data_IF_445729223229
#
_entry.id   IF_445729223229
#
_cell.length_a   1.000
_cell.length_b   1.000
_cell.length_c   1.000
_cell.angle_alpha   90.00
_cell.angle_beta   90.00
_cell.angle_gamma   90.00
#
_symmetry.space_group_name_H-M   'P 1'
#
loop_
_entity.id
_entity.type
_entity.pdbx_description
1 polymer ?
#
# COMPACT_ATOMS: atom_id res chain seq x y z
N UNK A 1 -21.73 26.58 -0.02
CA UNK A 1 -22.78 27.71 0.21
C UNK A 1 -23.86 28.36 -0.61
N UNK A 2 -23.48 28.69 -1.89
CA UNK A 2 -24.63 29.27 -2.82
C UNK A 2 -25.69 28.30 -3.34
N UNK A 3 -25.75 27.02 -3.20
CA UNK A 3 -27.15 26.25 -3.45
C UNK A 3 -27.23 25.81 -2.07
N UNK A 4 -27.07 26.15 -0.83
CA UNK A 4 -28.05 26.12 0.82
C UNK A 4 -28.64 27.67 0.84
N UNK A 5 -28.13 28.63 0.44
CA UNK A 5 -28.99 30.06 0.30
C UNK A 5 -29.64 29.98 -0.54
N UNK A 6 -30.19 29.57 -1.93
CA UNK A 6 -31.09 29.44 -3.08
C UNK A 6 -32.23 28.35 -2.72
N UNK A 7 -31.94 27.24 -2.02
CA UNK A 7 -32.87 25.76 -1.92
C UNK A 7 -33.31 25.34 -0.76
N UNK A 8 -32.47 25.93 0.41
CA UNK A 8 -33.31 25.99 1.88
C UNK A 8 -32.87 24.35 2.09
N UNK A 9 -32.24 23.43 1.41
CA UNK A 9 -31.82 21.86 1.52
C UNK A 9 -30.53 22.05 1.18
N UNK A 10 -29.59 20.59 1.64
CA UNK A 10 -28.41 20.95 1.03
C UNK A 10 -28.92 19.16 0.97
N UNK A 11 -27.95 18.71 -0.73
CA UNK A 11 -28.55 17.21 -1.31
C UNK A 11 -27.07 16.90 -0.49
N UNK A 12 -27.30 15.68 0.48
CA UNK A 12 -25.97 14.80 0.70
C UNK A 12 -25.69 13.95 -0.43
N UNK A 13 -24.55 13.84 -0.88
CA UNK A 13 -23.81 13.21 -2.23
C UNK A 13 -22.72 11.98 -1.69
N UNK A 14 -23.49 10.88 -2.06
CA UNK A 14 -22.54 9.89 -2.35
C UNK A 14 -20.98 9.87 -3.18
N UNK A 15 -20.29 9.42 -2.15
CA UNK A 15 -18.75 9.59 -2.60
C UNK A 15 -18.24 7.92 -2.87
N UNK A 16 -17.67 7.49 -3.83
CA UNK A 16 -17.35 5.78 -3.79
C UNK A 16 -16.08 5.92 -3.40
N UNK A 17 -15.00 6.52 -3.45
CA UNK A 17 -13.87 5.81 -2.76
C UNK A 17 -13.23 7.23 -1.96
N UNK A 18 -13.60 7.47 -1.15
CA UNK A 18 -13.11 8.34 0.40
C UNK A 18 -12.42 7.78 1.34
N UNK A 19 -11.23 8.56 1.44
CA UNK A 19 -10.06 7.90 2.05
C UNK A 19 -10.14 8.57 3.83
N UNK A 20 -10.68 8.34 4.68
CA UNK A 20 -10.92 9.19 6.06
C UNK A 20 -9.79 8.80 6.72
N UNK A 21 -9.49 9.54 7.46
CA UNK A 21 -8.13 9.48 8.69
C UNK A 21 -8.64 10.05 9.74
N UNK A 22 -8.45 9.51 10.64
CA UNK A 22 -8.55 9.71 12.44
C UNK A 22 -7.12 9.93 12.94
N UNK A 23 -7.38 11.48 13.79
CA UNK A 23 -6.09 11.12 14.78
C UNK A 23 -6.63 11.24 16.19
N UNK A 24 -6.31 10.79 17.35
CA UNK A 24 -6.82 10.69 18.68
C UNK A 24 -5.52 11.06 19.69
N UNK A 25 -5.63 11.72 20.74
CA UNK A 25 -4.84 11.92 21.94
C UNK A 25 -4.55 10.97 23.03
N UNK A 26 -3.96 9.89 22.83
CA UNK A 26 -3.52 9.33 24.01
C UNK A 26 -3.57 9.78 25.26
N UNK A 27 -4.16 8.86 26.08
CA UNK A 27 -4.61 9.54 27.75
C UNK A 27 -5.14 11.05 27.93
N UNK A 28 -5.86 11.42 27.08
CA UNK A 28 -6.29 12.79 26.95
C UNK A 28 -7.31 13.31 28.29
N UNK A 29 -7.80 12.25 29.10
CA UNK A 29 -8.91 12.78 29.85
C UNK A 29 -7.73 12.89 31.03
N UNK A 30 -6.77 12.07 31.56
CA UNK A 30 -6.08 12.34 32.41
C UNK A 30 -5.00 13.30 32.12
N UNK A 31 -4.91 13.90 31.29
CA UNK A 31 -3.80 15.24 30.12
C UNK A 31 -4.91 16.48 30.95
N UNK A 32 -6.40 16.47 30.20
CA UNK A 32 -7.37 17.56 30.66
C UNK A 32 -7.89 18.07 32.20
N UNK A 33 -7.72 16.71 33.22
CA UNK A 33 -7.47 16.77 34.32
C UNK A 33 -6.51 17.81 35.23
N UNK A 34 -5.80 17.24 34.51
CA UNK A 34 -4.15 17.86 35.15
C UNK A 34 -4.02 18.90 34.68
N UNK A 35 -4.21 19.62 33.33
CA UNK A 35 -3.77 20.51 32.61
C UNK A 35 -4.65 21.59 32.59
N UNK A 36 -4.45 23.24 33.08
CA UNK A 36 -5.52 24.22 32.43
C UNK A 36 -5.68 24.08 31.59
N UNK A 37 -7.07 24.99 31.49
CA UNK A 37 -8.05 24.56 29.94
C UNK A 37 -7.08 25.38 29.22
N UNK A 38 -6.50 27.00 29.12
CA UNK A 38 -5.64 27.58 28.44
C UNK A 38 -4.78 26.92 27.67
N UNK A 39 -3.96 26.11 28.98
CA UNK A 39 -2.31 25.59 27.95
C UNK A 39 -3.02 24.38 27.11
N UNK A 40 -4.32 23.76 27.68
CA UNK A 40 -4.49 22.35 27.04
C UNK A 40 -5.27 23.15 25.94
N UNK A 41 -5.73 24.32 25.61
CA UNK A 41 -6.60 24.77 24.19
C UNK A 41 -5.58 24.80 23.45
N UNK A 42 -4.49 25.87 24.02
CA UNK A 42 -3.21 26.73 23.57
C UNK A 42 -2.61 25.22 22.49
N UNK A 43 -1.81 24.16 23.64
CA UNK A 43 -1.18 22.69 22.65
C UNK A 43 -2.12 22.48 21.49
N UNK A 44 -2.96 21.84 21.99
CA UNK A 44 -4.59 21.83 20.61
C UNK A 44 -4.72 22.67 19.48
N UNK A 45 -5.04 23.65 19.47
CA UNK A 45 -4.07 24.68 18.42
C UNK A 45 -2.95 24.77 17.49
N UNK A 46 -2.15 24.56 18.54
CA UNK A 46 -0.74 24.29 17.79
C UNK A 46 -0.60 23.02 16.92
N UNK A 47 -1.15 21.94 17.26
CA UNK A 47 -1.07 20.70 16.57
C UNK A 47 -1.71 20.62 15.76
N UNK A 48 -3.64 21.40 15.36
CA UNK A 48 -4.07 21.46 14.51
C UNK A 48 -3.81 21.84 13.53
N UNK A 49 -3.18 23.26 13.85
CA UNK A 49 -2.39 24.18 13.19
C UNK A 49 -1.41 23.65 11.86
N UNK A 50 -0.67 22.57 12.84
CA UNK A 50 0.26 21.54 11.92
C UNK A 50 -0.37 20.73 11.28
N UNK A 51 -1.04 20.20 11.81
CA UNK A 51 -1.66 19.30 10.47
C UNK A 51 -2.56 19.66 9.84
N UNK A 52 -3.48 20.67 9.94
CA UNK A 52 -4.21 21.61 9.12
C UNK A 52 -3.56 21.78 7.76
N UNK A 53 -2.10 22.62 8.29
CA UNK A 53 -0.56 22.62 7.22
C UNK A 53 -0.31 21.22 6.58
N UNK A 54 -0.63 19.80 6.84
CA UNK A 54 -0.28 19.13 6.15
C UNK A 54 -0.99 18.39 5.38
N UNK A 55 -2.22 18.48 5.78
CA UNK A 55 -3.49 17.88 5.29
C UNK A 55 -4.14 18.75 3.99
N UNK A 56 -3.86 20.38 4.27
CA UNK A 56 -3.87 21.03 2.85
C UNK A 56 -2.62 20.82 1.80
N UNK A 57 -1.33 20.23 2.13
CA UNK A 57 -0.49 19.88 1.21
C UNK A 57 -0.57 18.76 0.90
N UNK A 58 -1.09 17.58 1.12
CA UNK A 58 -1.43 16.60 0.47
C UNK A 58 -3.40 16.33 -0.20
N UNK A 59 -3.66 17.75 -0.67
CA UNK A 59 -4.64 17.28 -0.95
C UNK A 59 -6.00 16.96 -0.04
N UNK A 60 -6.02 16.91 1.18
CA UNK A 60 -6.91 16.26 2.26
C UNK A 60 -7.97 17.65 2.11
N UNK A 61 -9.67 17.30 2.99
CA UNK A 61 -9.96 17.87 3.32
C UNK A 61 -9.91 18.08 4.92
N UNK A 62 -10.29 18.95 5.69
CA UNK A 62 -10.29 18.87 7.21
C UNK A 62 -12.21 18.60 7.42
N UNK A 63 -12.33 17.62 7.88
CA UNK A 63 -13.90 17.41 8.29
C UNK A 63 -14.44 18.26 9.51
N UNK A 64 -13.75 17.64 10.59
CA UNK A 64 -13.91 18.27 11.90
C UNK A 64 -12.91 18.06 12.73
N UNK A 65 -13.25 18.72 13.99
CA UNK A 65 -12.52 18.59 15.46
C UNK A 65 -13.40 17.50 16.44
N UNK A 66 -13.17 16.92 17.26
CA UNK A 66 -14.23 15.94 18.27
C UNK A 66 -13.49 15.93 19.06
N UNK A 67 -13.34 17.09 20.43
CA UNK A 67 -12.45 17.03 21.72
C UNK A 67 -10.88 17.07 21.53
N UNK A 68 -10.36 16.32 21.31
CA UNK A 68 -8.75 16.11 21.09
C UNK A 68 -8.61 15.30 19.85
N UNK A 69 -9.68 14.81 19.13
CA UNK A 69 -9.49 14.00 17.85
C UNK A 69 -9.50 14.80 16.62
N UNK A 70 -9.08 14.52 15.49
CA UNK A 70 -9.14 15.34 14.93
C UNK A 70 -9.38 14.53 13.12
N UNK A 71 -10.18 15.20 12.70
CA UNK A 71 -10.92 14.07 11.36
C UNK A 71 -10.43 14.93 10.02
N UNK A 72 -9.96 14.55 8.92
CA UNK A 72 -10.05 14.55 7.66
C UNK A 72 -10.10 13.66 6.69
N UNK A 73 -10.55 13.77 5.55
CA UNK A 73 -10.72 13.30 4.31
C UNK A 73 -10.08 13.55 3.32
N UNK A 74 -9.61 12.44 2.48
CA UNK A 74 -9.35 12.97 0.86
C UNK A 74 -10.54 12.20 -0.33
N UNK A 75 -10.73 12.76 -1.30
CA UNK A 75 -11.50 12.37 -2.47
C UNK A 75 -13.31 13.03 -2.05
N UNK A 76 -13.04 14.26 -1.14
CA UNK A 76 -14.12 14.75 -0.64
C UNK A 76 -13.55 16.39 -0.33
N UNK A 77 -14.34 17.61 -0.75
CA UNK A 77 -15.50 17.51 -1.69
C UNK A 77 -15.36 17.27 -3.04
N UNK A 78 -14.35 17.02 -3.36
CA UNK A 78 -13.73 16.79 -4.98
C UNK A 78 -13.34 15.42 -4.60
N UNK A 79 -13.76 14.85 -5.94
CA UNK A 79 -13.37 13.22 -6.22
C UNK A 79 -11.78 13.11 -6.72
N UNK A 80 -11.03 12.43 -5.96
CA UNK A 80 -9.55 12.08 -6.68
C UNK A 80 -9.47 10.56 -6.50
N UNK A 81 -8.44 10.21 -7.35
CA UNK A 81 -8.13 8.70 -7.48
C UNK A 81 -6.97 8.01 -6.58
N UNK A 82 -6.37 9.39 -5.87
CA UNK A 82 -4.99 9.51 -5.01
C UNK A 82 -5.40 9.58 -3.69
N UNK A 83 -6.37 9.79 -3.41
CA UNK A 83 -6.99 10.42 -1.61
C UNK A 83 -6.17 9.00 -0.47
N UNK A 84 -6.10 7.52 -1.10
CA UNK A 84 -5.63 6.93 -0.52
C UNK A 84 -3.84 6.79 -0.13
N UNK A 85 -3.40 7.50 -1.22
CA UNK A 85 -2.33 7.74 -1.40
C UNK A 85 -1.79 8.61 -0.39
N UNK A 86 -2.34 10.02 -0.86
CA UNK A 86 -1.99 10.94 -0.22
C UNK A 86 -2.57 11.34 1.61
N UNK A 87 -3.30 10.55 1.73
CA UNK A 87 -4.14 10.21 3.40
C UNK A 87 -3.11 10.06 3.82
N UNK A 88 -2.33 8.38 3.42
CA UNK A 88 -1.02 7.75 3.94
C UNK A 88 0.08 8.30 4.22
N UNK A 89 0.40 9.27 3.03
CA UNK A 89 1.48 10.44 3.09
C UNK A 89 1.36 11.70 4.07
N UNK A 90 -0.29 12.19 4.55
CA UNK A 90 -0.24 12.76 5.28
C UNK A 90 -0.12 12.31 7.09
N UNK A 91 -0.33 11.02 7.15
CA UNK A 91 -0.71 10.28 7.69
C UNK A 91 1.31 10.24 8.47
N UNK A 92 1.85 9.85 7.98
CA UNK A 92 3.05 9.47 8.22
C UNK A 92 3.76 11.05 8.36
N UNK A 93 3.35 12.50 7.61
CA UNK A 93 4.22 13.35 7.71
C UNK A 93 3.33 13.68 9.40
N UNK A 94 2.22 13.19 9.53
CA UNK A 94 1.83 14.14 11.38
C UNK A 94 3.05 13.01 12.30
N UNK A 95 2.91 12.06 12.08
CA UNK A 95 3.74 10.62 12.85
C UNK A 95 4.98 11.49 13.26
N UNK A 96 6.01 12.04 11.90
CA UNK A 96 6.89 12.41 11.77
C UNK A 96 6.96 13.38 12.58
N UNK A 97 6.15 14.51 12.78
CA UNK A 97 5.79 16.16 13.69
C UNK A 97 5.89 15.40 15.33
N UNK A 98 4.68 14.42 15.09
CA UNK A 98 4.45 14.17 16.82
C UNK A 98 5.73 13.81 17.02
N UNK A 99 6.36 12.67 16.27
CA UNK A 99 7.98 11.70 16.90
C UNK A 99 8.91 13.23 17.07
N UNK A 100 9.26 13.58 16.37
CA UNK A 100 10.14 15.57 16.53
C UNK A 100 9.62 16.05 17.63
N UNK A 101 8.12 15.85 18.28
CA UNK A 101 7.84 17.15 19.26
C UNK A 101 8.20 15.96 20.44
N UNK A 102 8.04 14.77 20.45
CA UNK A 102 8.23 13.57 21.71
C UNK A 102 10.18 13.90 21.73
N UNK A 103 11.05 13.96 20.73
CA UNK A 103 12.29 13.77 20.98
C UNK A 103 12.74 15.56 21.63
N UNK A 104 12.48 16.39 20.97
CA UNK A 104 12.28 17.56 21.65
C UNK A 104 11.89 18.06 23.28
N UNK A 105 11.08 17.14 23.60
CA UNK A 105 10.58 17.47 24.80
C UNK A 105 11.56 16.39 26.17
N UNK A 106 11.61 15.35 25.52
CA UNK A 106 12.15 14.71 26.09
C UNK A 106 14.30 15.06 26.32
N UNK A 107 14.37 15.50 25.28
CA UNK A 107 15.36 16.46 25.76
C UNK A 107 15.69 17.87 26.75
N UNK A 108 14.46 18.21 26.60
CA UNK A 108 13.88 19.35 27.50
C UNK A 108 13.79 18.94 29.16
N UNK A 109 13.40 18.06 28.91
CA UNK A 109 12.58 17.20 30.38
C UNK A 109 11.52 17.48 30.88
N UNK A 110 10.53 18.11 29.41
CA UNK A 110 9.15 18.31 29.18
C UNK A 110 7.89 17.33 28.79
N UNK A 111 6.65 17.56 29.22
CA UNK A 111 5.74 16.74 28.91
C UNK A 111 5.49 16.24 27.78
N UNK A 112 5.27 15.62 26.79
CA UNK A 112 4.92 15.59 24.98
C UNK A 112 3.68 14.75 25.33
N UNK A 113 3.06 14.74 24.11
CA UNK A 113 1.63 14.14 23.65
C UNK A 113 1.79 12.83 22.82
N UNK A 114 1.06 12.28 22.94
CA UNK A 114 1.69 10.36 21.76
C UNK A 114 -0.32 10.88 21.28
N UNK A 115 0.13 9.85 19.56
CA UNK A 115 -1.77 10.37 19.01
C UNK A 115 -1.48 8.91 18.71
N UNK A 116 -2.94 8.34 18.28
CA UNK A 116 -2.99 7.19 17.30
C UNK A 116 -3.72 7.93 16.16
N UNK A 117 -3.03 6.97 14.86
CA UNK A 117 -3.97 7.50 13.61
C UNK A 117 -4.34 6.49 12.76
N UNK A 118 -5.34 6.16 12.24
CA UNK A 118 -5.96 5.62 11.60
C UNK A 118 -6.68 6.07 10.29
N UNK A 119 -6.44 4.94 9.54
CA UNK A 119 -7.05 5.26 8.14
C UNK A 119 -8.12 4.04 7.24
N UNK A 120 -8.89 4.77 7.17
CA UNK A 120 -9.90 3.78 6.29
C UNK A 120 -10.68 4.36 5.15
N UNK A 121 -10.48 3.55 3.88
CA UNK A 121 -10.80 3.83 2.65
C UNK A 121 -12.27 3.04 2.34
N UNK A 122 -12.98 3.52 1.52
CA UNK A 122 -14.43 3.60 1.21
C UNK A 122 -15.64 4.32 1.00
N UNK A 123 -16.87 3.97 0.41
CA UNK A 123 -17.97 4.64 0.29
C UNK A 123 -18.72 5.35 1.48
N UNK A 124 -18.52 6.69 1.28
CA UNK A 124 -19.32 7.99 2.10
C UNK A 124 -20.39 8.64 1.89
N UNK A 125 -21.20 8.95 2.77
CA UNK A 125 -22.38 9.83 2.18
C UNK A 125 -21.54 11.86 2.72
N UNK A 126 -21.93 12.49 2.13
CA UNK A 126 -21.05 13.77 2.53
C UNK A 126 -22.22 14.39 2.40
N UNK A 127 -22.21 15.74 3.20
CA UNK A 127 -23.37 16.64 2.97
C UNK A 127 -22.96 17.84 4.20
N UNK A 128 -23.68 19.29 3.86
CA UNK A 128 -23.82 20.02 4.77
C UNK A 128 -25.20 19.88 5.16
N UNK A 129 -24.73 20.04 6.76
CA UNK A 129 -26.05 19.98 7.23
C UNK A 129 -25.99 21.12 8.83
N UNK A 130 -27.16 21.11 9.42
CA UNK A 130 -27.28 22.67 9.90
C UNK A 130 -28.42 23.45 9.50
N UNK A 131 -29.12 24.21 10.15
CA UNK A 131 -29.73 25.71 10.19
C UNK A 131 -29.01 26.71 10.44
N UNK A 132 -28.16 26.59 11.54
CA UNK A 132 -28.24 27.55 12.32
C UNK A 132 -26.15 27.82 11.54
N UNK A 133 -25.69 26.45 12.27
CA UNK A 133 -24.27 26.32 12.10
C UNK A 133 -24.24 25.33 10.67
N UNK A 134 -23.79 25.94 9.98
CA UNK A 134 -23.95 25.04 8.79
C UNK A 134 -22.02 24.33 9.09
N UNK A 135 -22.64 23.08 8.83
CA UNK A 135 -20.76 22.09 8.75
C UNK A 135 -21.11 21.27 7.72
N UNK A 136 -19.96 20.76 6.85
CA UNK A 136 -19.72 19.86 6.19
C UNK A 136 -19.39 18.41 6.45
N UNK A 137 -19.93 17.33 6.53
CA UNK A 137 -19.44 16.34 7.44
C UNK A 137 -19.68 15.10 6.19
N UNK A 138 -18.75 14.13 6.89
CA UNK A 138 -19.14 12.57 5.82
C UNK A 138 -19.38 11.53 7.04
N UNK A 139 -20.20 10.67 6.70
CA UNK A 139 -20.87 9.46 7.31
C UNK A 139 -21.02 8.49 6.71
N UNK A 140 -21.23 7.19 7.14
CA UNK A 140 -21.15 5.94 6.50
C UNK A 140 -20.40 4.70 7.54
N UNK A 141 -20.66 3.57 7.08
CA UNK A 141 -19.40 2.35 7.44
C UNK A 141 -18.33 2.69 7.45
N UNK A 142 -17.42 3.52 6.56
CA UNK A 142 -16.35 3.54 6.44
C UNK A 142 -15.62 4.77 7.18
N UNK A 143 -16.67 5.88 7.87
CA UNK A 143 -16.04 6.85 9.11
C UNK A 143 -15.97 5.76 10.04
N UNK A 144 -16.87 4.76 10.30
CA UNK A 144 -16.53 4.01 11.51
C UNK A 144 -15.72 3.65 12.16
N UNK A 145 -15.55 2.85 10.31
CA UNK A 145 -13.73 1.58 10.20
C UNK A 145 -12.50 2.22 10.60
N UNK A 146 -12.53 3.56 9.56
CA UNK A 146 -11.27 4.37 9.72
C UNK A 146 -11.39 4.94 11.55
N UNK A 147 -12.28 5.30 12.38
CA UNK A 147 -12.41 5.39 13.83
C UNK A 147 -11.77 4.32 14.48
N UNK A 148 -12.57 3.26 13.75
CA UNK A 148 -11.82 1.46 14.81
C UNK A 148 -10.54 1.43 14.11
N UNK A 149 -9.89 1.55 13.49
CA UNK A 149 -8.70 1.39 12.87
C UNK A 149 -7.51 2.44 13.77
N UNK A 150 -8.37 3.67 14.04
CA UNK A 150 -7.40 4.29 14.95
C UNK A 150 -7.50 3.98 16.40
N UNK A 151 -8.58 3.80 17.38
CA UNK A 151 -8.60 3.27 18.47
C UNK A 151 -8.08 2.08 18.54
N UNK A 152 -7.77 1.03 17.67
CA UNK A 152 -6.97 -0.09 17.79
C UNK A 152 -5.70 -0.12 17.55
N UNK A 153 -5.12 0.78 16.86
CA UNK A 153 -3.27 1.18 16.01
C UNK A 153 -2.59 1.34 18.08
N UNK A 154 -1.53 1.15 17.18
CA UNK A 154 -0.25 1.35 18.39
C UNK A 154 -0.44 3.34 18.48
N UNK A 155 0.13 3.43 19.99
CA UNK A 155 0.50 4.75 19.75
C UNK A 155 2.10 5.09 19.11
N UNK A 156 1.55 6.37 18.24
CA UNK A 156 2.44 7.04 16.92
C UNK A 156 2.80 6.02 16.02
N UNK A 157 1.79 5.17 15.48
CA UNK A 157 1.66 4.01 14.85
C UNK A 157 0.58 4.71 13.69
N UNK A 158 0.40 4.92 11.64
CA UNK A 158 -0.03 4.91 11.17
C UNK A 158 -1.02 3.45 11.06
N UNK A 159 -1.97 3.32 11.79
CA UNK A 159 -2.82 2.05 11.12
C UNK A 159 -4.37 2.22 10.39
N UNK A 160 -4.05 1.11 8.82
CA UNK A 160 -4.62 1.12 8.29
C UNK A 160 -5.83 -0.11 7.79
N UNK A 161 -6.91 0.17 7.17
CA UNK A 161 -7.71 -1.02 7.14
C UNK A 161 -7.17 -2.22 5.63
N UNK A 162 -7.75 -2.87 5.38
CA UNK A 162 -7.44 -3.77 4.25
C UNK A 162 -8.12 -3.34 3.42
N UNK A 163 -8.72 -2.82 2.90
CA UNK A 163 -9.41 -1.99 2.08
C UNK A 163 -8.20 -0.86 1.56
N UNK A 164 -7.90 0.06 2.53
CA UNK A 164 -6.73 0.81 2.45
C UNK A 164 -5.28 0.00 1.73
N UNK A 165 -5.08 -0.92 2.34
CA UNK A 165 -3.84 -1.35 1.94
C UNK A 165 -4.18 -1.99 0.31
N UNK A 166 -4.84 -2.15 0.09
CA UNK A 166 -4.73 -2.94 -1.40
C UNK A 166 -4.83 -1.82 -2.35
N UNK A 167 -4.73 -0.77 -1.96
CA UNK A 167 -4.47 0.75 -2.80
C UNK A 167 -3.39 1.50 -2.24
N UNK A 168 -2.76 0.86 -1.74
CA UNK A 168 -0.91 1.56 -1.32
C UNK A 168 -0.32 0.77 -1.17
N UNK A 169 -0.47 -0.48 -0.89
CA UNK A 169 0.78 -1.63 -1.21
C UNK A 169 1.63 -1.67 -2.22
N UNK A 170 1.48 -0.83 -3.32
CA UNK A 170 2.36 0.06 -4.05
C UNK A 170 3.22 0.57 -3.95
N UNK A 171 2.96 1.53 -3.29
CA UNK A 171 4.18 2.79 -2.68
C UNK A 171 4.86 2.59 -1.08
N UNK A 172 4.09 1.85 -0.32
CA UNK A 172 4.61 1.72 0.89
C UNK A 172 5.23 0.70 1.39
N UNK A 173 5.80 0.65 2.61
CA UNK A 173 5.91 -0.77 3.25
C UNK A 173 5.06 -0.59 4.53
N UNK A 174 4.16 -1.90 4.40
CA UNK A 174 3.24 -2.05 4.87
C UNK A 174 3.23 -3.37 6.11
N UNK A 175 3.29 -3.34 7.55
CA UNK A 175 3.00 -4.44 7.90
C UNK A 175 1.92 -5.14 8.59
N UNK A 176 1.71 -6.19 8.12
CA UNK A 176 0.24 -6.69 8.33
C UNK A 176 0.56 -7.33 10.32
N UNK A 177 -0.77 -6.99 10.81
CA UNK A 177 -1.31 -6.87 12.18
C UNK A 177 -2.04 -7.92 12.48
N UNK A 178 -2.62 -8.63 11.34
CA UNK A 178 -4.10 -9.55 11.93
C UNK A 178 -5.02 -8.77 11.58
N UNK A 179 -6.05 -9.77 11.91
CA UNK A 179 -7.70 -9.18 11.83
C UNK A 179 -7.63 -8.36 13.13
N UNK A 180 -8.88 -7.65 12.75
CA UNK A 180 -10.05 -7.37 14.37
C UNK A 180 -11.13 -7.48 13.84
N UNK A 181 -12.22 -7.28 14.85
CA UNK A 181 -13.63 -7.72 14.20
C UNK A 181 -14.12 -6.11 14.43
N UNK A 182 -14.58 -5.61 13.99
CA UNK A 182 -15.31 -4.39 13.41
C UNK A 182 -16.32 -4.54 14.52
N UNK A 183 -17.03 -2.96 14.40
CA UNK A 183 -18.53 -3.27 15.37
C UNK A 183 -19.31 -3.87 14.51
N UNK A 184 -19.63 -3.92 13.23
CA UNK A 184 -20.18 -5.04 12.20
C UNK A 184 -19.83 -6.76 12.57
N UNK A 185 -19.42 -6.40 13.23
CA UNK A 185 -18.58 -8.35 13.82
C UNK A 185 -18.00 -9.08 12.45
N UNK A 186 -17.66 -7.99 11.34
CA UNK A 186 -17.02 -8.34 9.98
C UNK A 186 -15.36 -8.54 10.80
N UNK A 187 -14.47 -9.31 10.23
CA UNK A 187 -13.43 -9.68 10.43
C UNK A 187 -12.83 -8.77 9.40
N UNK A 188 -11.71 -7.72 9.60
CA UNK A 188 -11.28 -6.99 9.24
C UNK A 188 -9.77 -6.90 8.89
N UNK A 189 -8.77 -7.12 8.08
CA UNK A 189 -7.69 -6.65 7.80
C UNK A 189 -6.85 -6.06 8.19
N UNK A 190 -6.18 -6.04 9.30
CA UNK A 190 -5.25 -4.51 9.79
C UNK A 190 -3.54 -4.55 9.47
N UNK A 191 -3.41 -3.21 9.14
CA UNK A 191 -1.74 -3.18 8.93
C UNK A 191 -1.13 -1.80 9.39
N UNK A 192 0.28 -1.91 9.55
CA UNK A 192 0.62 -0.38 9.64
C UNK A 192 1.39 -0.13 9.09
N UNK A 193 0.96 1.11 8.19
CA UNK A 193 1.92 1.93 7.35
C UNK A 193 3.36 1.99 7.88
N UNK A 194 4.72 1.92 7.78
CA UNK A 194 5.84 1.98 8.10
C UNK A 194 6.64 3.48 7.40
N UNK A 195 6.46 3.24 6.11
CA UNK A 195 6.91 4.60 5.26
C UNK A 195 6.73 4.09 3.99
N UNK A 196 6.80 5.19 3.07
CA UNK A 196 7.16 5.38 1.63
C UNK A 196 8.00 4.29 1.23
N UNK A 197 8.14 3.17 0.33
CA UNK A 197 9.29 2.47 -0.33
C UNK A 197 10.66 2.99 -0.49
N UNK A 198 11.32 3.04 -0.03
CA UNK A 198 13.20 3.47 0.33
C UNK A 198 12.87 4.28 -1.42
N UNK A 199 12.88 3.16 -2.20
CA UNK A 199 13.12 3.74 -4.01
C UNK A 199 12.36 4.66 -4.25
N UNK A 200 10.73 5.12 -3.85
CA UNK A 200 9.88 5.46 -4.07
C UNK A 200 10.07 7.00 -2.89
N UNK A 201 11.02 7.11 -1.93
CA UNK A 201 11.44 8.25 -1.53
C UNK A 201 12.35 9.08 -1.73
N UNK A 202 12.05 10.49 -1.33
CA UNK A 202 13.40 11.68 -1.49
C UNK A 202 14.58 10.85 -0.27
N UNK A 203 15.94 10.59 -0.74
CA UNK A 203 17.04 9.92 -0.02
C UNK A 203 16.76 8.59 0.38
N UNK A 204 15.53 7.86 0.16
CA UNK A 204 15.52 6.82 0.92
C UNK A 204 14.66 7.08 2.30
N UNK A 205 14.54 7.97 2.55
CA UNK A 205 14.30 8.31 4.25
C UNK A 205 12.74 8.10 4.26
N UNK A 206 11.62 7.28 2.85
CA UNK A 206 10.29 6.92 3.48
C UNK A 206 9.01 7.96 4.09
N UNK A 207 9.75 9.20 4.34
CA UNK A 207 9.08 10.62 4.34
C UNK A 207 8.23 11.28 2.89
N UNK A 208 9.02 11.67 2.34
CA UNK A 208 8.88 12.20 1.32
C UNK A 208 8.58 11.99 -0.60
N UNK A 209 7.89 11.46 -0.61
CA UNK A 209 7.80 11.35 -2.18
C UNK A 209 8.81 11.79 -3.22
N UNK A 210 9.40 10.37 -4.37
CA UNK A 210 10.12 11.24 -5.00
C UNK A 210 9.78 11.49 -6.55
N UNK A 211 10.49 11.54 -7.50
CA UNK A 211 9.95 11.38 -8.66
C UNK A 211 9.39 10.48 -9.18
N UNK A 212 10.23 9.20 -9.07
CA UNK A 212 9.95 7.50 -9.26
C UNK A 212 8.16 7.59 -8.78
N UNK A 213 7.89 8.11 -7.84
CA UNK A 213 6.69 7.98 -6.72
C UNK A 213 5.61 8.08 -7.70
N UNK A 214 5.82 9.38 -8.36
CA UNK A 214 4.66 10.20 -9.22
C UNK A 214 4.36 9.73 -10.47
N UNK A 215 5.86 9.26 -10.65
CA UNK A 215 5.66 8.23 -12.02
C UNK A 215 4.52 6.82 -12.05
N UNK A 216 5.03 6.34 -10.77
CA UNK A 216 4.06 4.88 -10.80
C UNK A 216 2.80 5.30 -10.57
N UNK A 217 2.51 6.07 -10.09
CA UNK A 217 0.97 6.51 -9.77
C UNK A 217 0.76 6.29 -10.86
N UNK A 218 1.34 7.70 -11.61
CA UNK A 218 0.55 7.42 -13.08
C UNK A 218 0.51 6.60 -13.76
N UNK A 219 1.33 6.15 -13.82
CA UNK A 219 1.50 4.38 -14.47
C UNK A 219 0.20 3.69 -13.68
N UNK A 220 -0.17 3.40 -12.88
CA UNK A 220 -1.56 2.64 -12.16
C UNK A 220 -2.86 3.21 -12.69
N UNK A 221 -2.75 4.49 -12.55
CA UNK A 221 -4.07 5.49 -13.28
C UNK A 221 -4.08 5.55 -14.59
N UNK A 222 -2.95 5.38 -15.26
CA UNK A 222 -3.37 5.44 -16.77
C UNK A 222 -2.83 3.90 -17.73
N UNK A 223 -2.35 3.14 -17.03
CA UNK A 223 -1.96 1.95 -17.70
C UNK A 223 -3.29 1.56 -17.47
N UNK A 224 -3.61 0.53 -19.23
CA UNK A 224 -4.53 -0.79 -19.21
C UNK A 224 -3.71 -1.75 -18.88
N UNK A 225 -3.12 -2.17 -18.30
CA UNK A 225 -2.95 -3.30 -17.48
C UNK A 225 -3.30 -3.43 -16.02
N UNK A 226 -3.77 -4.42 -16.06
CA UNK A 226 -4.25 -4.71 -14.11
C UNK A 226 -3.53 -5.61 -13.63
N UNK A 227 -2.31 -5.73 -13.71
CA UNK A 227 -1.20 -6.35 -13.10
C UNK A 227 -1.78 -7.16 -11.52
N UNK A 228 -2.23 -6.06 -10.08
CA UNK A 228 -2.42 -7.42 -8.80
C UNK A 228 -3.89 -7.56 -9.69
N UNK A 229 -4.88 -7.13 -10.32
CA UNK A 229 -5.69 -8.36 -10.68
C UNK A 229 -5.43 -9.87 -11.28
N UNK A 230 -4.23 -9.67 -12.36
CA UNK A 230 -3.32 -10.71 -12.93
C UNK A 230 -2.59 -11.80 -11.90
N UNK A 231 -2.14 -10.77 -10.78
CA UNK A 231 -1.32 -11.68 -9.94
C UNK A 231 -1.99 -12.43 -9.19
N UNK A 232 -2.92 -11.46 -8.80
CA UNK A 232 -3.85 -12.26 -7.77
C UNK A 232 -4.68 -13.43 -8.49
N UNK A 233 -5.16 -13.64 -9.58
CA UNK A 233 -5.57 -14.83 -10.27
C UNK A 233 -4.08 -15.88 -10.60
N UNK A 234 -3.34 -15.58 -10.97
CA UNK A 234 -2.38 -16.47 -11.19
C UNK A 234 -1.64 -16.79 -9.60
N UNK A 235 -1.62 -16.43 -8.72
CA UNK A 235 -1.16 -16.55 -7.77
C UNK A 235 -1.87 -17.85 -6.91
N UNK A 236 -3.64 -17.13 -7.26
CA UNK A 236 -4.75 -18.23 -6.92
C UNK A 236 -4.34 -19.89 -7.96
N UNK A 237 -4.20 -19.38 -9.11
CA UNK A 237 -3.93 -21.15 -10.06
C UNK A 237 -2.55 -21.87 -8.84
N UNK A 238 -1.49 -21.00 -8.99
CA UNK A 238 -0.37 -21.75 -8.27
C UNK A 238 -0.21 -22.03 -7.13
N UNK A 239 -1.15 -21.45 -5.90
CA UNK A 239 -2.28 -22.25 -4.83
C UNK A 239 -2.41 -23.49 -4.96
N UNK A 240 -3.31 -23.30 -5.89
CA UNK A 240 -4.10 -24.77 -6.04
C UNK A 240 -3.59 -25.83 -6.66
N UNK A 241 -2.48 -25.35 -7.62
CA UNK A 241 -2.29 -26.53 -9.03
C UNK A 241 -0.92 -26.72 -8.22
N UNK A 242 0.11 -26.21 -7.38
CA UNK A 242 1.27 -26.34 -6.94
C UNK A 242 1.68 -27.25 -6.06
N UNK A 243 2.58 -28.72 -6.53
CA UNK A 243 2.90 -29.46 -6.03
C UNK A 243 3.56 -29.45 -4.71
N UNK A 244 3.36 -29.57 -3.47
CA UNK A 244 3.87 -29.71 -2.11
C UNK A 244 5.64 -29.83 -1.65
N UNK A 245 5.86 -30.54 -3.38
CA UNK A 245 7.33 -31.22 -3.45
C UNK A 245 8.01 -30.24 -3.85
N UNK A 246 7.51 -28.97 -4.39
CA UNK A 246 8.51 -27.75 -4.67
C UNK A 246 8.96 -26.76 -3.47
N UNK A 247 10.10 -27.23 -3.19
CA UNK A 247 10.24 -26.81 -1.84
C UNK A 247 11.29 -25.51 -1.84
N UNK A 248 11.88 -25.21 -3.30
CA UNK A 248 12.58 -23.65 -3.93
C UNK A 248 11.04 -23.13 -4.73
N UNK A 249 10.78 -24.17 -6.17
CA UNK A 249 10.01 -23.34 -6.66
C UNK A 249 8.10 -23.46 -6.23
N UNK A 250 7.99 -22.79 -5.15
CA UNK A 250 6.57 -22.56 -4.36
C UNK A 250 6.20 -20.67 -4.94
N UNK A 251 5.46 -20.64 -3.85
CA UNK A 251 4.37 -19.11 -4.26
C UNK A 251 5.89 -18.43 -3.51
N UNK A 252 6.51 -18.80 -2.30
CA UNK A 252 7.11 -17.89 -1.78
C UNK A 252 8.19 -17.07 -2.70
N UNK A 253 8.92 -17.96 -3.27
CA UNK A 253 9.80 -18.06 -4.22
C UNK A 253 9.39 -17.10 -5.59
N UNK A 254 8.08 -17.36 -5.69
CA UNK A 254 7.25 -16.71 -7.05
C UNK A 254 7.63 -15.07 -6.36
N UNK A 255 6.84 -15.11 -5.03
CA UNK A 255 7.10 -13.63 -4.36
C UNK A 255 8.18 -12.89 -4.26
N UNK A 256 9.11 -13.85 -4.14
CA UNK A 256 10.31 -13.28 -3.94
C UNK A 256 11.00 -12.70 -4.85
N UNK A 257 10.67 -13.30 -6.17
CA UNK A 257 11.43 -13.11 -7.09
C UNK A 257 10.98 -12.13 -7.64
N UNK A 258 9.54 -11.73 -7.42
CA UNK A 258 8.47 -10.32 -7.79
C UNK A 258 9.16 -9.12 -7.18
N UNK A 259 9.70 -8.99 -5.68
CA UNK A 259 10.10 -8.09 -5.05
C UNK A 259 11.66 -7.79 -5.58
N UNK A 260 12.45 -8.86 -6.14
CA UNK A 260 13.59 -8.47 -6.69
C UNK A 260 13.62 -7.78 -8.16
N UNK A 261 12.39 -8.28 -8.71
CA UNK A 261 12.60 -7.27 -10.06
C UNK A 261 11.84 -6.41 -9.64
N UNK A 262 10.69 -5.96 -8.75
CA UNK A 262 9.95 -5.08 -8.88
C UNK A 262 11.70 -3.65 -8.02
N UNK A 263 12.17 -4.12 -7.09
CA UNK A 263 13.54 -3.15 -6.58
C UNK A 263 14.31 -3.04 -7.43
N UNK A 264 15.02 -3.96 -8.06
CA UNK A 264 15.68 -3.83 -9.22
C UNK A 264 15.51 -2.80 -10.60
N UNK A 265 13.92 -3.11 -11.38
CA UNK A 265 13.88 -2.57 -12.13
C UNK A 265 13.58 -0.44 -11.55
N UNK A 266 13.25 -0.73 -10.54
CA UNK A 266 13.05 0.96 -10.07
C UNK A 266 14.39 1.28 -10.12
N UNK A 267 15.36 0.56 -9.81
CA UNK A 267 16.82 1.41 -9.51
C UNK A 267 17.13 1.64 -10.59
N UNK A 268 17.14 0.32 -11.76
CA UNK A 268 17.43 0.90 -13.06
C UNK A 268 16.53 2.13 -13.78
N UNK A 269 15.68 2.33 -13.13
CA UNK A 269 14.63 3.66 -13.56
C UNK A 269 13.41 3.09 -14.48
N UNK A 270 12.93 1.81 -14.56
CA UNK A 270 11.85 1.64 -15.29
C UNK A 270 10.53 2.05 -14.58
N UNK A 271 10.12 2.95 -15.00
CA UNK A 271 8.77 3.51 -14.13
C UNK A 271 7.84 3.49 -15.04
N UNK A 272 7.89 3.04 -16.47
CA UNK A 272 7.04 2.65 -17.09
C UNK A 272 6.20 1.49 -17.09
N UNK A 273 5.52 1.07 -18.36
CA UNK A 273 4.86 -0.49 -18.19
C UNK A 273 5.27 -1.68 -18.69
N UNK A 274 6.91 -1.30 -18.66
CA UNK A 274 7.94 -2.27 -18.19
C UNK A 274 7.85 -2.78 -16.86
N UNK A 275 7.62 -1.85 -16.29
CA UNK A 275 7.60 -2.68 -14.68
C UNK A 275 6.68 -3.60 -14.50
N UNK A 276 5.46 -3.88 -15.17
CA UNK A 276 4.44 -4.39 -15.25
C UNK A 276 4.77 -5.66 -15.79
N UNK A 277 5.48 -5.51 -16.86
CA UNK A 277 5.57 -6.57 -17.96
C UNK A 277 6.48 -7.53 -16.90
N UNK A 278 7.74 -6.70 -16.47
CA UNK A 278 9.07 -7.62 -15.90
C UNK A 278 7.90 -8.38 -14.62
N UNK A 279 7.25 -8.02 -13.67
CA UNK A 279 6.67 -8.53 -12.70
C UNK A 279 5.53 -9.43 -13.02
N UNK A 280 4.91 -9.13 -14.19
CA UNK A 280 3.92 -9.96 -14.68
C UNK A 280 4.41 -11.85 -15.15
N UNK A 281 6.26 -11.34 -15.83
CA UNK A 281 6.87 -12.16 -16.44
C UNK A 281 7.37 -13.14 -14.86
N UNK A 282 8.08 -12.64 -13.64
CA UNK A 282 8.03 -13.19 -13.08
C UNK A 282 7.41 -13.96 -11.94
N UNK A 283 5.98 -13.78 -12.15
CA UNK A 283 4.98 -14.51 -11.72
C UNK A 283 4.05 -15.74 -12.53
N UNK A 284 4.87 -15.42 -13.97
CA UNK A 284 4.58 -16.66 -14.57
C UNK A 284 5.29 -18.04 -15.25
N UNK A 285 6.61 -17.09 -15.16
CA UNK A 285 7.96 -18.07 -15.32
C UNK A 285 8.05 -19.15 -14.64
N UNK A 286 7.78 -19.54 -13.98
CA UNK A 286 7.25 -20.76 -13.24
C UNK A 286 6.22 -21.41 -13.01
N UNK A 287 5.41 -20.54 -13.41
CA UNK A 287 3.94 -21.35 -13.61
C UNK A 287 3.74 -22.84 -14.11
N UNK A 288 4.52 -23.03 -14.98
CA UNK A 288 5.04 -24.10 -15.79
C UNK A 288 4.86 -25.67 -14.93
N UNK A 289 5.98 -25.57 -13.64
CA UNK A 289 5.82 -25.79 -12.68
C UNK A 289 4.52 -26.99 -12.56
N UNK A 290 3.01 -26.58 -12.48
CA UNK A 290 2.00 -27.16 -11.99
C UNK A 290 2.19 -28.04 -13.28
N UNK A 291 2.50 -28.21 -14.44
CA UNK A 291 2.76 -29.56 -15.57
C UNK A 291 3.70 -30.21 -15.83
N UNK A 292 4.27 -30.13 -15.57
CA UNK A 292 6.03 -30.51 -16.30
C UNK A 292 7.22 -29.95 -14.80
N UNK A 293 8.29 -30.81 -14.24
CA UNK A 293 9.07 -29.82 -13.33
C UNK A 293 9.99 -29.63 -14.95
N UNK A 294 10.57 -29.99 -16.24
CA UNK A 294 11.47 -30.05 -16.86
C UNK A 294 11.23 -28.84 -18.22
N UNK A 295 12.05 -27.86 -18.50
CA UNK A 295 11.50 -26.87 -19.54
C UNK A 295 10.62 -26.50 -19.25
N UNK A 296 9.78 -25.77 -18.37
CA UNK A 296 8.69 -25.58 -17.94
C UNK A 296 8.13 -23.95 -18.08
N UNK A 297 9.14 -23.41 -19.07
CA UNK A 297 9.19 -21.74 -19.02
C UNK A 297 8.18 -21.80 -20.55
N UNK A 298 8.29 -22.68 -21.16
CA UNK A 298 7.00 -23.02 -22.45
C UNK A 298 5.70 -22.60 -22.27
N UNK A 299 5.45 -23.56 -21.25
CA UNK A 299 4.12 -23.65 -20.03
C UNK A 299 3.75 -22.23 -19.87
N UNK A 300 4.81 -22.09 -19.16
CA UNK A 300 5.05 -20.58 -18.40
C UNK A 300 4.36 -19.70 -19.35
N UNK A 301 5.04 -19.49 -20.13
CA UNK A 301 4.56 -18.34 -21.82
C UNK A 301 3.03 -18.71 -22.58
N UNK A 302 2.57 -20.24 -22.37
CA UNK A 302 1.13 -20.32 -23.02
C UNK A 302 0.49 -20.29 -22.37
N UNK A 303 0.52 -20.31 -20.82
CA UNK A 303 -0.08 -19.74 -19.77
C UNK A 303 -0.50 -18.05 -19.61
N UNK A 304 0.78 -17.46 -20.04
CA UNK A 304 0.83 -15.72 -20.18
C UNK A 304 -0.15 -15.39 -21.36
N UNK A 305 0.14 -16.01 -22.73
CA UNK A 305 -0.70 -15.97 -23.88
C UNK A 305 -2.35 -16.40 -23.18
N UNK A 306 -2.57 -16.90 -22.73
CA UNK A 306 -4.48 -17.56 -22.44
C UNK A 306 -4.89 -16.33 -21.27
N UNK A 307 -4.32 -16.01 -20.49
CA UNK A 307 -4.66 -15.39 -18.65
C UNK A 307 -4.62 -14.06 -19.22
N UNK A 308 -3.43 -13.51 -19.80
CA UNK A 308 -2.96 -12.05 -19.97
C UNK A 308 -4.27 -11.13 -20.90
N UNK A 309 -4.74 -11.26 -22.05
CA UNK A 309 -5.62 -10.46 -22.29
C UNK A 309 -7.08 -10.14 -21.85
N UNK A 310 -7.28 -11.11 -20.69
CA UNK A 310 -8.37 -10.44 -20.02
C UNK A 310 -7.84 -9.66 -18.70
N UNK A 311 -7.04 -9.07 -18.90
CA UNK A 311 -6.55 -8.30 -17.85
C UNK A 311 -5.37 -7.03 -18.40
N UNK A 312 -6.02 -6.69 -20.10
CA UNK A 312 -5.56 -5.81 -20.43
C UNK A 312 -4.31 -5.34 -20.88
N UNK A 313 -3.65 -6.64 -21.41
CA UNK A 313 -2.41 -6.50 -21.82
C UNK A 313 -2.64 -6.55 -23.63
N UNK A 314 -1.51 -5.83 -24.16
CA UNK A 314 -2.06 -5.76 -25.59
C UNK A 314 -1.32 -7.05 -26.35
N UNK A 315 -1.53 -7.51 -27.62
CA UNK A 315 -0.82 -8.87 -27.92
C UNK A 315 1.10 -7.98 -27.84
N UNK A 316 1.93 -6.68 -28.26
CA UNK A 316 2.60 -6.89 -27.76
C UNK A 316 3.53 -6.70 -26.56
N UNK A 317 2.42 -6.46 -25.38
CA UNK A 317 2.69 -6.92 -24.23
C UNK A 317 3.08 -8.48 -23.93
N UNK A 318 1.86 -8.92 -24.31
CA UNK A 318 2.34 -10.50 -24.37
C UNK A 318 3.27 -11.08 -25.23
N UNK A 319 3.71 -10.93 -26.34
CA UNK A 319 5.09 -11.27 -26.93
C UNK A 319 6.19 -10.57 -25.95
N UNK A 320 6.19 -9.17 -25.59
CA UNK A 320 7.11 -9.01 -24.42
C UNK A 320 7.39 -9.99 -23.51
N UNK A 321 6.70 -10.21 -22.47
CA UNK A 321 6.14 -11.52 -21.27
C UNK A 321 6.79 -12.52 -21.86
N UNK A 322 6.24 -13.09 -23.06
CA UNK A 322 6.87 -14.40 -23.60
C UNK A 322 8.44 -14.71 -23.23
N UNK A 323 8.87 -13.45 -23.89
CA UNK A 323 10.35 -13.34 -24.45
C UNK A 323 11.03 -12.88 -22.86
N UNK A 324 10.30 -12.68 -22.38
CA UNK A 324 10.69 -12.37 -20.78
C UNK A 324 10.68 -13.80 -20.23
N UNK A 325 10.03 -14.73 -20.53
CA UNK A 325 9.63 -15.98 -19.39
C UNK A 325 10.84 -17.12 -20.08
N UNK A 326 11.09 -16.70 -21.46
CA UNK A 326 11.85 -17.36 -21.86
C UNK A 326 13.34 -17.14 -21.71
N UNK A 327 13.77 -15.94 -21.29
CA UNK A 327 15.13 -15.74 -21.00
C UNK A 327 15.52 -16.23 -19.86
N UNK A 328 14.75 -16.31 -18.65
CA UNK A 328 14.85 -17.08 -17.43
C UNK A 328 15.46 -18.73 -17.54
N UNK A 329 15.40 -19.35 -18.42
CA UNK A 329 15.72 -20.49 -19.08
C UNK A 329 17.62 -20.47 -18.96
N UNK A 330 18.04 -21.46 -18.38
CA UNK A 330 19.49 -21.83 -17.83
C UNK A 330 20.03 -22.31 -19.10
N UNK A 331 21.61 -21.83 -19.49
CA UNK A 331 21.69 -20.71 -19.82
C UNK A 331 20.92 -18.99 -20.60
N UNK A 332 21.10 -18.17 -19.47
CA UNK A 332 20.51 -17.08 -19.53
C UNK A 332 21.32 -16.20 -20.41
N UNK A 333 20.55 -15.57 -21.75
CA UNK A 333 21.49 -14.65 -22.83
C UNK A 333 20.59 -13.55 -23.27
N UNK A 334 20.18 -12.39 -22.27
CA UNK A 334 19.37 -11.10 -22.16
C UNK A 334 19.93 -10.51 -23.03
N UNK A 335 19.32 -9.99 -24.08
CA UNK A 335 19.37 -8.72 -25.41
C UNK A 335 18.77 -7.48 -24.94
N UNK A 336 18.37 -7.07 -23.70
CA UNK A 336 17.84 -6.04 -24.18
C UNK A 336 17.81 -5.76 -22.19
N UNK A 337 17.79 -4.36 -21.67
CA UNK A 337 17.46 -4.23 -20.18
C UNK A 337 16.44 -4.90 -19.13
N UNK A 338 15.13 -5.39 -19.73
CA UNK A 338 14.60 -5.91 -19.45
C UNK A 338 14.81 -7.11 -18.86
N UNK A 339 15.51 -7.99 -20.07
CA UNK A 339 15.90 -9.36 -20.05
C UNK A 339 16.78 -9.38 -18.84
N UNK A 340 17.62 -8.14 -18.83
CA UNK A 340 18.77 -8.24 -18.14
C UNK A 340 18.18 -8.45 -16.00
N UNK A 341 16.98 -7.57 -15.84
CA UNK A 341 16.91 -6.81 -14.66
C UNK A 341 16.17 -8.53 -14.49
N UNK A 342 14.99 -9.31 -15.37
CA UNK A 342 14.49 -10.63 -14.91
C UNK A 342 15.42 -11.85 -14.51
N UNK A 343 16.59 -12.12 -15.19
CA UNK A 343 17.91 -12.82 -15.27
C UNK A 343 18.36 -12.60 -13.92
N UNK A 344 18.57 -11.47 -13.48
CA UNK A 344 19.32 -11.03 -12.15
C UNK A 344 18.24 -11.07 -11.14
N UNK A 345 17.26 -10.48 -11.11
CA UNK A 345 16.11 -11.10 -10.15
C UNK A 345 16.11 -12.29 -9.87
N UNK A 346 15.83 -13.02 -10.89
CA UNK A 346 15.32 -15.10 -10.44
C UNK A 346 16.76 -15.53 -9.66
N UNK A 347 17.45 -14.63 -9.96
CA UNK A 347 19.31 -14.97 -9.44
C UNK A 347 19.54 -14.38 -8.08
N UNK A 348 18.48 -13.47 -7.71
CA UNK A 348 19.22 -12.38 -6.69
C UNK A 348 19.59 -12.91 -5.20
N UNK A 349 18.98 -14.37 -5.32
CA UNK A 349 19.01 -15.27 -3.64
C UNK A 349 20.69 -15.40 -3.78
N UNK A 350 21.37 -15.60 -4.99
CA UNK A 350 22.38 -15.94 -4.69
C UNK A 350 23.69 -15.08 -4.11
N UNK A 351 23.26 -13.77 -3.62
CA UNK A 351 23.85 -13.15 -3.37
C UNK A 351 23.41 -12.04 -1.85
N UNK A 352 22.23 -13.12 -1.27
CA UNK A 352 21.77 -13.22 -0.68
C UNK A 352 22.30 -13.55 1.36
N UNK A 353 21.99 -12.95 2.25
CA UNK A 353 22.64 -13.39 3.43
C UNK A 353 22.01 -14.73 3.72
N UNK A 354 20.67 -15.34 3.11
CA UNK A 354 19.49 -16.10 3.14
C UNK A 354 20.11 -17.23 2.46
N UNK A 355 20.75 -17.65 1.49
CA UNK A 355 21.35 -18.07 0.17
C UNK A 355 21.38 -19.40 0.66
N UNK A 356 22.12 -19.98 1.64
CA UNK A 356 22.46 -21.50 2.34
C UNK A 356 20.78 -21.97 2.55
N UNK A 357 19.73 -21.39 3.51
CA UNK A 357 18.53 -22.08 3.83
C UNK A 357 17.87 -22.42 2.10
N UNK A 358 18.04 -20.97 1.05
CA UNK A 358 17.22 -21.15 -0.33
C UNK A 358 18.07 -22.31 -1.02
N UNK A 359 19.10 -22.41 -1.10
CA UNK A 359 20.15 -23.44 -1.65
C UNK A 359 19.75 -24.93 -1.24
N UNK A 360 19.14 -25.40 0.04
CA UNK A 360 19.36 -26.38 0.66
C UNK A 360 17.67 -26.68 0.48
N UNK A 361 16.75 -25.74 0.27
CA UNK A 361 15.36 -25.99 -0.43
C UNK A 361 15.42 -26.46 -1.91
N UNK A 362 16.27 -25.60 -2.71
CA UNK A 362 16.63 -25.96 -3.77
C UNK A 362 17.16 -27.61 -4.32
N UNK A 363 17.92 -28.21 -3.15
CA UNK A 363 19.02 -29.04 -3.17
C UNK A 363 17.57 -30.43 -2.57
N UNK A 364 16.80 -30.00 -2.07
CA UNK A 364 15.68 -31.02 -1.17
C UNK A 364 15.07 -31.20 -2.21
N UNK A 365 14.57 -29.93 -3.25
CA UNK A 365 13.92 -30.31 -4.42
C UNK A 365 14.19 -31.14 -5.13
N UNK A 366 15.36 -30.89 -5.74
CA UNK A 366 16.02 -31.82 -6.53
C UNK A 366 16.15 -33.27 -6.59
N UNK A 367 16.59 -33.84 -5.12
CA UNK A 367 16.45 -34.83 -4.67
C UNK A 367 15.30 -36.02 -4.88
N UNK A 368 14.08 -34.66 -4.09
CA UNK A 368 12.58 -35.24 -4.44
C UNK A 368 12.44 -35.81 -6.02
N UNK A 369 12.96 -34.74 -6.96
CA UNK A 369 12.85 -34.86 -8.06
C UNK A 369 13.51 -35.86 -8.94
N UNK A 370 14.49 -36.51 -8.68
CA UNK A 370 15.52 -37.56 -8.71
C UNK A 370 16.43 -36.77 -9.74
N UNK A 371 16.93 -35.68 -9.69
CA UNK A 371 18.06 -35.01 -10.41
C UNK A 371 19.62 -35.06 -9.87
N UNK A 372 19.43 -35.17 -8.55
CA UNK A 372 20.90 -35.25 -7.51
C UNK A 372 20.91 -36.53 -6.55
N UNK A 373 21.54 -36.98 -5.89
CA UNK A 373 21.60 -38.12 -5.38
C UNK A 373 21.17 -37.41 -3.58
#
# INVERSE_FOLDING_TARGET
VIELKRKGKVQAHLFKTVSVMFTDVIGFSQISEKMSPNRLVNKLDILFRKFDEIIEANKLEKIKTIGDAYMCAGGVPTENSTNPIDACIAALQIQAYMSKLKFQALANHEDYWEIRLGINTGPVTAGIIGNLRLAYDVWGSTVNLAQQMEMLGEPGKVCISGSTFHLVEPYFECEYKGKVQSKSRLLVDMYIVKSIKPELSVNGEGLVPNTRFEEIVKLHLYSSIKYYKTEHHVLNILQKNLSPKLYYHSINHTKDVVKAVERIALLEGVTDEGLFLLKTAAILHDAGFIERYEHNEPIGARMATEILPKYGYSEQHIKTIVELIHVTEIPHKPINKLQEIICDADLDYLGREDFEEIADRLRKELREMGKIK
#
